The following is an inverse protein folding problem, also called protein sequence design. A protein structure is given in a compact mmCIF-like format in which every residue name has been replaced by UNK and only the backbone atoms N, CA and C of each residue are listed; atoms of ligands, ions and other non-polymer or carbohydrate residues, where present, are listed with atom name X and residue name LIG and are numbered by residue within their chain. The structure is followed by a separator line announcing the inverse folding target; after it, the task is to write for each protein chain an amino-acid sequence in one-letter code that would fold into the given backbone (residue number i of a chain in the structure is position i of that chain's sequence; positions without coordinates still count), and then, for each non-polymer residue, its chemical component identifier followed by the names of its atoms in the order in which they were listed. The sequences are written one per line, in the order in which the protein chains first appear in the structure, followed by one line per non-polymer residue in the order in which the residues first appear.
data_IF_284393410021
#
_entry.id   IF_284393410021
#
_cell.length_a   1.000
_cell.length_b   1.000
_cell.length_c   1.000
_cell.angle_alpha   90.00
_cell.angle_beta   90.00
_cell.angle_gamma   90.00
#
_symmetry.space_group_name_H-M   'P 1'
#
loop_
_entity.id
_entity.type
_entity.pdbx_description
1 polymer ?
#
# COMPACT_ATOMS: atom_id res chain seq x y z
N UNK A 1 13.70 -23.13 -3.22
CA UNK A 1 13.04 -23.53 -4.26
C UNK A 1 13.64 -21.64 -5.21
N UNK A 2 13.45 -21.73 -6.33
CA UNK A 2 13.81 -21.05 -7.37
C UNK A 2 11.96 -19.90 -7.30
N UNK A 3 12.90 -18.92 -7.55
CA UNK A 3 11.77 -17.74 -7.41
C UNK A 3 10.65 -17.83 -8.30
N UNK A 4 10.85 -18.07 -9.40
CA UNK A 4 9.88 -18.23 -10.17
C UNK A 4 8.91 -19.57 -10.24
N UNK A 5 9.41 -20.59 -9.77
CA UNK A 5 8.52 -21.97 -9.40
C UNK A 5 8.04 -21.51 -8.36
N UNK A 6 8.43 -20.85 -7.24
CA UNK A 6 8.00 -20.58 -6.16
C UNK A 6 6.64 -19.53 -5.83
N UNK A 7 6.86 -18.65 -7.26
CA UNK A 7 5.48 -17.23 -6.97
C UNK A 7 4.79 -18.32 -7.95
N UNK A 8 5.14 -19.61 -9.12
CA UNK A 8 3.73 -20.01 -9.59
C UNK A 8 3.25 -20.88 -9.12
N UNK A 9 3.57 -21.66 -7.83
CA UNK A 9 3.53 -22.71 -6.52
C UNK A 9 2.06 -22.03 -5.47
N UNK A 10 2.22 -20.94 -5.33
CA UNK A 10 1.87 -20.37 -4.46
C UNK A 10 0.73 -19.14 -5.07
N UNK A 11 1.04 -19.01 -6.65
CA UNK A 11 -0.05 -18.40 -6.89
C UNK A 11 -1.48 -19.46 -7.06
N UNK A 12 -1.06 -20.52 -7.55
CA UNK A 12 -1.87 -21.53 -7.58
C UNK A 12 -2.81 -21.76 -6.34
N UNK A 13 -1.98 -22.10 -5.25
CA UNK A 13 -2.66 -22.17 -3.86
C UNK A 13 -3.45 -21.39 -3.71
N UNK A 14 -2.92 -19.36 -3.68
CA UNK A 14 -3.76 -18.88 -3.42
C UNK A 14 -5.06 -18.54 -4.50
N UNK A 15 -4.82 -18.89 -5.47
CA UNK A 15 -6.01 -18.34 -6.43
C UNK A 15 -7.34 -19.85 -6.31
N UNK A 16 -7.11 -20.93 -5.81
CA UNK A 16 -7.63 -21.99 -5.55
C UNK A 16 -8.01 -21.61 -4.18
N UNK A 17 -7.68 -20.98 -2.72
CA UNK A 17 -7.82 -20.97 -1.57
C UNK A 17 -9.66 -20.64 -1.21
N UNK A 18 -10.23 -21.69 -0.54
CA UNK A 18 -11.64 -21.43 0.06
C UNK A 18 -11.70 -20.68 1.25
N UNK A 19 -10.66 -21.24 2.58
CA UNK A 19 -10.88 -20.65 3.52
C UNK A 19 -9.25 -20.78 4.11
N UNK A 20 -8.93 -22.36 4.45
CA UNK A 20 -7.55 -22.39 4.05
C UNK A 20 -7.14 -23.34 3.63
N UNK A 21 -5.66 -23.45 3.33
CA UNK A 21 -4.69 -24.26 2.27
C UNK A 21 -3.65 -24.67 2.80
N UNK A 22 -3.07 -25.69 3.68
CA UNK A 22 -1.60 -26.29 4.15
C UNK A 22 -0.99 -26.75 2.62
N UNK A 23 0.07 -26.18 2.58
CA UNK A 23 1.15 -26.60 1.86
C UNK A 23 2.31 -27.42 2.16
N UNK A 24 1.88 -28.51 2.40
CA UNK A 24 2.83 -29.22 3.19
C UNK A 24 4.32 -29.26 2.55
N UNK A 25 4.44 -29.19 1.50
CA UNK A 25 5.59 -29.11 0.80
C UNK A 25 6.40 -27.65 0.85
N UNK A 26 5.70 -26.93 1.36
CA UNK A 26 6.52 -25.33 2.06
C UNK A 26 6.50 -25.19 2.86
N UNK A 27 5.44 -26.16 4.09
CA UNK A 27 5.61 -25.92 5.31
C UNK A 27 4.65 -25.00 5.53
N UNK A 28 3.96 -24.55 5.27
CA UNK A 28 2.58 -22.94 5.28
C UNK A 28 1.56 -23.42 5.16
N UNK A 29 0.69 -22.63 6.22
CA UNK A 29 -0.76 -22.93 6.16
C UNK A 29 -1.27 -20.75 5.62
N UNK A 30 -1.89 -21.21 4.39
CA UNK A 30 -2.58 -19.85 4.26
C UNK A 30 -3.71 -19.83 4.17
N UNK A 31 -4.61 -18.92 5.15
CA UNK A 31 -6.01 -18.61 5.63
C UNK A 31 -6.30 -17.49 4.83
N UNK A 32 -8.08 -17.23 4.03
CA UNK A 32 -8.28 -16.65 3.53
C UNK A 32 -9.30 -15.83 4.31
N UNK A 33 -9.81 -14.73 5.05
CA UNK A 33 -10.17 -14.35 6.55
C UNK A 33 -11.30 -12.89 5.50
N UNK A 34 -12.25 -13.03 5.65
CA UNK A 34 -13.05 -11.42 5.66
C UNK A 34 -13.53 -10.56 7.19
N UNK A 35 -13.20 -9.25 6.24
CA UNK A 35 -12.74 -8.57 7.00
C UNK A 35 -14.19 -6.93 6.56
N UNK A 36 -15.04 -6.63 7.91
CA UNK A 36 -16.08 -5.59 7.45
C UNK A 36 -15.38 -4.36 8.26
N UNK A 37 -15.43 -3.35 7.27
CA UNK A 37 -14.70 -2.11 7.54
C UNK A 37 -15.35 -1.33 8.13
N UNK A 38 -14.93 -0.65 9.44
CA UNK A 38 -15.86 0.12 9.95
C UNK A 38 -15.17 1.54 9.61
N UNK A 39 -14.14 2.03 9.15
CA UNK A 39 -14.58 3.30 8.01
C UNK A 39 -15.23 3.85 6.91
N UNK A 40 -15.80 3.09 6.92
CA UNK A 40 -16.96 3.52 5.68
C UNK A 40 -17.68 4.45 6.02
N UNK A 41 -18.55 5.02 7.36
CA UNK A 41 -18.53 6.52 7.79
C UNK A 41 -18.08 7.62 6.93
N UNK A 42 -16.98 7.50 7.03
CA UNK A 42 -15.48 8.68 6.49
C UNK A 42 -16.51 9.08 5.11
N UNK A 43 -17.53 8.23 4.51
CA UNK A 43 -17.64 8.80 3.04
C UNK A 43 -19.57 9.46 3.10
N UNK A 44 -19.63 8.98 4.24
CA UNK A 44 -21.35 9.40 4.53
C UNK A 44 -21.82 10.65 4.57
N UNK A 45 -20.59 11.77 4.55
CA UNK A 45 -20.18 13.23 4.93
C UNK A 45 -19.84 13.59 3.63
N UNK A 46 -18.93 13.25 3.02
CA UNK A 46 -18.77 13.79 1.30
C UNK A 46 -19.77 14.25 1.06
N UNK A 47 -20.56 15.17 0.74
CA UNK A 47 -21.35 16.06 -0.33
C UNK A 47 -21.81 14.90 -1.08
N UNK A 48 -23.56 14.61 -1.43
CA UNK A 48 -23.89 14.33 -2.43
C UNK A 48 -22.94 14.36 -3.76
N UNK A 49 -23.22 13.48 -4.05
CA UNK A 49 -22.49 13.70 -5.79
C UNK A 49 -23.92 12.55 -5.95
N UNK A 50 -24.42 13.24 -6.90
CA UNK A 50 -25.75 12.64 -6.95
C UNK A 50 -26.06 10.91 -7.63
N UNK A 51 -26.52 10.35 -6.99
CA UNK A 51 -26.57 8.71 -7.25
C UNK A 51 -27.01 9.02 -8.54
N UNK A 52 -26.08 8.60 -9.63
CA UNK A 52 -26.75 8.00 -11.00
C UNK A 52 -27.07 6.61 -10.80
N UNK A 53 -28.54 6.50 -11.33
CA UNK A 53 -29.06 4.87 -11.16
C UNK A 53 -28.32 3.63 -11.64
N UNK A 54 -28.06 2.82 -11.32
CA UNK A 54 -26.92 1.70 -11.17
C UNK A 54 -27.34 0.80 -12.31
N UNK A 55 -28.53 1.94 -13.28
CA UNK A 55 -28.54 1.16 -14.22
C UNK A 55 -27.43 0.81 -15.67
N UNK A 56 -26.58 0.37 -15.54
CA UNK A 56 -25.46 0.20 -16.92
C UNK A 56 -26.26 -0.35 -17.61
N UNK A 57 -26.30 0.80 -18.90
CA UNK A 57 -27.06 0.83 -20.13
C UNK A 57 -25.91 0.44 -20.99
N UNK A 58 -24.85 0.00 -21.27
CA UNK A 58 -23.56 -0.16 -22.22
C UNK A 58 -22.88 0.69 -22.57
N UNK A 59 -22.80 2.28 -22.34
CA UNK A 59 -22.10 2.62 -23.01
C UNK A 59 -21.00 3.26 -21.86
N UNK A 60 -19.98 2.97 -21.70
CA UNK A 60 -18.86 3.13 -20.88
C UNK A 60 -18.91 4.82 -20.22
N UNK A 61 -19.04 5.14 -19.83
CA UNK A 61 -19.65 6.90 -19.45
C UNK A 61 -18.16 6.97 -17.94
N UNK A 62 -17.68 8.09 -18.32
CA UNK A 62 -16.55 8.08 -17.20
C UNK A 62 -17.68 8.34 -15.96
N UNK A 63 -18.61 8.87 -15.72
CA UNK A 63 -19.75 9.11 -14.70
C UNK A 63 -19.78 7.76 -14.08
N UNK A 64 -19.42 6.50 -14.44
CA UNK A 64 -19.85 5.29 -13.90
C UNK A 64 -18.63 5.30 -13.12
N UNK A 65 -17.43 5.73 -13.17
CA UNK A 65 -16.23 5.44 -12.56
C UNK A 65 -16.43 6.90 -11.32
N UNK A 66 -17.22 8.20 -11.28
CA UNK A 66 -17.07 8.81 -10.50
C UNK A 66 -18.42 9.77 -9.69
N UNK A 67 -19.55 8.86 -10.74
CA UNK A 67 -20.87 8.82 -9.99
C UNK A 67 -21.18 8.15 -8.78
N UNK A 68 -20.57 6.92 -8.57
CA UNK A 68 -20.41 6.12 -7.15
C UNK A 68 -20.06 6.92 -6.24
N UNK A 69 -21.22 6.57 -5.21
CA UNK A 69 -20.74 7.32 -3.97
C UNK A 69 -20.00 6.11 -3.27
N UNK A 70 -18.31 6.57 -2.86
CA UNK A 70 -17.43 5.71 -2.08
C UNK A 70 -18.52 4.66 -1.08
N UNK A 71 -18.88 5.30 -0.20
CA UNK A 71 -19.75 4.78 0.48
C UNK A 71 -20.27 3.08 0.06
N UNK A 72 -21.25 3.36 -1.29
CA UNK A 72 -22.12 2.24 -1.71
C UNK A 72 -20.92 1.14 -2.89
N UNK A 73 -19.64 1.68 -2.44
CA UNK A 73 -19.09 0.35 -2.85
C UNK A 73 -18.31 -0.77 -2.31
N UNK A 74 -19.53 -2.13 -1.91
CA UNK A 74 -19.56 -2.92 -1.12
C UNK A 74 -18.75 -3.93 -1.15
N UNK A 75 -17.71 -4.32 -2.29
CA UNK A 75 -16.44 -4.72 -2.09
C UNK A 75 -15.07 -4.03 -1.27
N UNK A 76 -15.31 -2.60 -1.08
CA UNK A 76 -15.02 -1.56 -0.02
C UNK A 76 -15.12 -1.87 1.10
N UNK A 77 -16.18 -1.99 1.43
CA UNK A 77 -16.77 -2.47 2.36
C UNK A 77 -16.97 -3.79 3.32
N UNK A 78 -16.66 -4.38 2.60
CA UNK A 78 -16.59 -6.34 3.20
C UNK A 78 -15.40 -7.26 1.94
N UNK A 79 -14.75 -6.98 2.53
CA UNK A 79 -13.58 -7.61 1.87
C UNK A 79 -12.95 -8.82 2.74
N UNK A 80 -12.04 -9.37 1.63
CA UNK A 80 -10.46 -10.31 2.24
C UNK A 80 -9.42 -10.05 2.38
N UNK A 81 -8.91 -10.90 3.70
CA UNK A 81 -7.44 -10.30 3.31
C UNK A 81 -6.82 -11.69 3.61
N UNK A 82 -5.48 -12.18 3.68
CA UNK A 82 -4.61 -13.27 3.89
C UNK A 82 -3.97 -13.15 4.92
N UNK A 83 -4.00 -14.17 5.44
CA UNK A 83 -2.69 -14.68 6.14
C UNK A 83 -1.62 -15.76 5.65
N UNK A 84 -0.63 -15.79 6.09
CA UNK A 84 0.44 -16.62 5.67
C UNK A 84 1.15 -17.26 7.11
N UNK A 85 1.40 -18.64 7.40
CA UNK A 85 2.27 -18.62 8.41
C UNK A 85 2.47 -20.07 8.30
N UNK A 86 3.38 -20.16 9.31
CA UNK A 86 4.27 -21.81 9.33
C UNK A 86 3.65 -23.16 10.00
N UNK A 87 3.36 -23.97 9.28
CA UNK A 87 2.94 -25.22 9.69
C UNK A 87 3.45 -25.48 11.14
N UNK A 88 2.52 -26.30 12.48
CA UNK A 88 2.61 -26.46 13.35
C UNK A 88 3.10 -25.23 14.17
N UNK A 89 2.82 -24.16 13.86
CA UNK A 89 2.53 -22.99 14.80
C UNK A 89 1.09 -23.30 14.77
N UNK A 90 0.85 -22.73 16.20
CA UNK A 90 -0.78 -22.82 16.86
C UNK A 90 -1.00 -21.75 17.08
N UNK A 91 -0.35 -20.60 17.41
CA UNK A 91 -0.64 -19.42 17.86
C UNK A 91 1.07 -18.68 17.29
N UNK A 92 0.65 -17.65 16.49
CA UNK A 92 2.10 -16.58 16.56
C UNK A 92 1.73 -15.39 17.38
N UNK A 93 3.19 -15.40 17.96
CA UNK A 93 3.59 -14.50 18.96
C UNK A 93 4.01 -13.04 18.31
N UNK A 94 4.29 -13.12 16.83
CA UNK A 94 4.48 -11.99 15.91
C UNK A 94 3.91 -11.92 14.44
N UNK A 95 3.84 -10.49 14.29
CA UNK A 95 3.20 -10.01 12.75
C UNK A 95 3.82 -9.39 11.95
N UNK A 96 4.03 -9.54 11.10
CA UNK A 96 4.23 -8.81 9.88
C UNK A 96 3.11 -8.45 8.77
N UNK A 97 2.48 -7.19 8.77
CA UNK A 97 1.63 -6.42 8.05
C UNK A 97 2.71 -6.42 7.01
N UNK A 98 1.75 -6.59 5.35
CA UNK A 98 2.67 -6.34 4.11
C UNK A 98 1.11 -5.38 3.64
N UNK A 99 1.70 -4.10 3.49
CA UNK A 99 0.95 -3.09 2.46
C UNK A 99 1.71 -2.99 1.06
N UNK A 100 0.90 -2.92 -0.18
CA UNK A 100 1.39 -3.18 -1.21
C UNK A 100 1.23 -1.53 -1.75
N UNK A 101 1.93 -1.97 -3.26
CA UNK A 101 1.89 -0.45 -4.13
C UNK A 101 0.47 0.08 -4.59
N UNK A 102 0.50 1.43 -4.94
CA UNK A 102 -0.50 2.40 -5.35
C UNK A 102 -1.09 1.12 -7.05
N UNK A 103 -2.46 1.61 -6.82
CA UNK A 103 -3.23 0.73 -8.20
C UNK A 103 -2.69 -0.81 -8.58
N UNK A 104 -2.42 -1.80 -7.40
CA UNK A 104 -2.06 -2.92 -7.17
C UNK A 104 -3.69 -3.43 -7.65
N UNK A 105 -3.66 -4.81 -8.26
CA UNK A 105 -5.13 -5.22 -8.64
C UNK A 105 -5.10 -6.40 -7.58
N UNK A 106 -3.82 -7.50 -7.90
CA UNK A 106 -3.61 -8.35 -7.45
C UNK A 106 -2.32 -8.86 -6.39
N UNK A 107 -2.24 -10.11 -5.86
CA UNK A 107 -1.19 -9.76 -4.58
C UNK A 107 -0.16 -11.15 -5.38
N UNK A 108 -0.23 -11.14 -6.43
CA UNK A 108 0.59 -12.31 -7.26
C UNK A 108 2.12 -12.44 -6.50
N UNK A 109 2.91 -11.21 -6.85
CA UNK A 109 4.01 -10.64 -6.94
C UNK A 109 3.84 -10.71 -5.10
N UNK A 110 3.74 -10.40 -4.42
CA UNK A 110 3.76 -10.68 -3.18
C UNK A 110 3.37 -11.77 -2.55
N UNK A 111 2.95 -12.76 -2.93
CA UNK A 111 3.09 -14.66 -2.48
C UNK A 111 4.24 -14.61 -2.21
N UNK A 112 5.16 -15.37 -2.97
CA UNK A 112 6.83 -15.39 -2.33
C UNK A 112 7.41 -14.62 -1.29
N UNK A 113 6.96 -13.05 -1.27
CA UNK A 113 7.83 -12.26 -0.54
C UNK A 113 7.13 -12.55 0.91
N UNK A 114 5.44 -12.94 0.96
CA UNK A 114 4.69 -13.37 2.64
C UNK A 114 5.60 -14.79 2.65
N UNK A 115 5.67 -15.53 1.87
CA UNK A 115 6.31 -17.03 2.40
C UNK A 115 7.57 -16.63 2.60
N UNK A 116 8.28 -16.07 2.13
CA UNK A 116 10.30 -16.08 2.51
C UNK A 116 9.81 -15.30 3.82
N UNK A 117 8.96 -14.46 4.21
CA UNK A 117 9.05 -13.24 5.17
C UNK A 117 8.52 -14.79 6.74
N UNK A 118 7.49 -14.85 6.15
CA UNK A 118 6.65 -16.12 7.36
C UNK A 118 7.67 -17.15 7.88
N UNK A 119 8.88 -17.40 6.65
CA UNK A 119 9.74 -18.76 6.58
C UNK A 119 10.66 -18.38 7.22
N UNK A 120 11.52 -17.35 7.09
CA UNK A 120 12.61 -16.56 7.65
C UNK A 120 12.40 -16.31 9.05
N UNK A 121 11.39 -15.33 9.37
CA UNK A 121 10.98 -14.74 10.96
C UNK A 121 10.39 -15.89 11.98
N UNK A 122 9.42 -16.67 11.49
CA UNK A 122 8.63 -17.34 12.12
C UNK A 122 7.00 -17.03 12.70
N UNK A 123 7.46 -15.45 11.91
CA UNK A 123 5.50 -14.71 12.27
C UNK A 123 4.35 -14.95 11.08
N UNK A 124 3.26 -14.23 11.56
CA UNK A 124 2.37 -14.67 10.53
C UNK A 124 2.50 -13.44 9.88
N UNK A 125 2.77 -13.38 8.21
CA UNK A 125 2.36 -12.50 7.41
C UNK A 125 0.87 -12.09 7.31
N UNK A 126 0.27 -10.81 7.45
CA UNK A 126 -0.59 -10.44 6.89
C UNK A 126 -0.59 -9.64 5.46
N UNK A 127 -1.80 -9.78 4.39
CA UNK A 127 -1.52 -9.34 3.26
C UNK A 127 -3.02 -8.75 3.42
N UNK A 128 -2.83 -7.46 3.81
CA UNK A 128 -3.60 -6.62 4.29
C UNK A 128 -4.42 -5.49 2.99
N UNK A 129 -5.09 -5.37 2.38
CA UNK A 129 -5.13 -4.18 1.12
C UNK A 129 -6.03 -2.78 1.77
N UNK A 130 -5.26 -1.88 0.52
CA UNK A 130 -5.34 -0.82 0.99
C UNK A 130 -6.55 -0.24 0.60
N UNK A 131 -7.56 0.41 1.12
CA UNK A 131 -9.11 0.86 0.31
C UNK A 131 -9.44 1.17 -1.21
N UNK A 132 -9.97 0.35 -1.75
CA UNK A 132 -10.30 0.72 -3.30
C UNK A 132 -9.07 0.16 -3.91
N UNK A 133 -8.14 -1.05 -3.58
CA UNK A 133 -7.25 -1.63 -4.19
C UNK A 133 -7.81 -3.30 -4.29
N UNK A 134 -6.69 -3.80 -4.90
CA UNK A 134 -6.84 -5.72 -4.98
C UNK A 134 -8.60 -5.88 -4.87
N UNK A 135 -9.15 -6.91 -4.30
CA UNK A 135 -10.51 -7.20 -4.11
C UNK A 135 -11.30 -6.65 -3.07
N UNK A 136 -10.87 -5.21 -2.85
CA UNK A 136 -11.57 -3.78 -2.33
C UNK A 136 -11.87 -3.44 -3.55
N UNK A 137 -11.76 -3.10 -4.86
CA UNK A 137 -12.02 -2.69 -5.81
C UNK A 137 -13.12 -3.32 -6.22
N UNK A 138 -13.61 -2.60 -7.16
CA UNK A 138 -15.20 -3.41 -7.98
C UNK A 138 -14.51 -3.73 -9.16
N UNK A 139 -14.88 -5.30 -9.18
CA UNK A 139 -14.19 -5.78 -10.78
C UNK A 139 -13.78 -5.08 -11.91
N UNK A 140 -15.04 -4.27 -12.11
CA UNK A 140 -15.20 -3.35 -13.28
C UNK A 140 -13.80 -2.72 -13.41
N UNK A 141 -13.73 -2.03 -12.30
CA UNK A 141 -12.30 -1.43 -12.66
C UNK A 141 -10.91 -1.51 -13.05
N UNK A 142 -11.09 -3.44 -13.28
CA UNK A 142 -10.31 -4.39 -13.87
C UNK A 142 -10.37 -4.67 -15.34
N UNK A 143 -11.53 -4.63 -15.49
CA UNK A 143 -12.35 -5.18 -16.61
C UNK A 143 -11.26 -4.44 -17.98
N UNK A 144 -10.51 -5.21 -18.91
CA UNK A 144 -9.57 -4.18 -19.76
C UNK A 144 -10.63 -3.27 -20.77
N UNK A 145 -11.70 -3.82 -21.23
CA UNK A 145 -12.16 -3.98 -22.47
C UNK A 145 -13.10 -2.59 -22.02
N UNK A 146 -13.39 -2.27 -20.76
CA UNK A 146 -14.49 -1.08 -20.10
C UNK A 146 -13.27 -0.25 -19.67
N UNK A 147 -12.12 -0.24 -19.16
CA UNK A 147 -10.93 0.88 -18.76
C UNK A 147 -10.41 1.02 -20.33
N UNK A 148 -10.30 0.33 -21.12
CA UNK A 148 -9.76 1.35 -22.58
C UNK A 148 -10.19 2.41 -23.84
N UNK A 149 -11.59 1.71 -23.14
CA UNK A 149 -12.51 3.14 -23.60
C UNK A 149 -12.24 4.38 -22.60
N UNK A 150 -12.51 3.97 -21.57
CA UNK A 150 -12.22 5.03 -20.67
C UNK A 150 -10.44 6.23 -20.84
N UNK A 151 -9.54 4.83 -21.22
CA UNK A 151 -7.88 5.04 -21.08
C UNK A 151 -7.96 6.20 -22.42
N UNK A 152 -8.73 4.98 -23.37
CA UNK A 152 -9.01 6.56 -25.08
C UNK A 152 -9.06 8.19 -25.02
N UNK A 153 -10.52 8.16 -23.90
CA UNK A 153 -11.03 9.20 -23.36
C UNK A 153 -10.09 10.25 -22.87
N UNK A 154 -9.36 9.38 -21.92
CA UNK A 154 -8.53 9.96 -21.13
C UNK A 154 -7.40 10.37 -21.93
N UNK A 155 -6.97 9.74 -22.75
CA UNK A 155 -5.53 10.25 -23.45
C UNK A 155 -6.11 11.17 -24.63
N UNK A 156 -6.98 11.40 -24.84
CA UNK A 156 -7.58 12.79 -26.01
C UNK A 156 -7.77 13.78 -25.13
N UNK A 157 -7.84 14.09 -23.27
CA UNK A 157 -7.79 14.92 -22.74
C UNK A 157 -6.73 16.11 -23.24
N UNK A 158 -6.47 17.44 -23.22
CA UNK A 158 -5.52 18.19 -23.71
C UNK A 158 -4.38 17.97 -22.40
N UNK A 159 -2.63 17.61 -22.60
CA UNK A 159 -2.05 18.01 -21.54
C UNK A 159 -1.89 16.44 -20.42
N UNK A 160 -2.68 15.53 -21.29
CA UNK A 160 -2.59 13.59 -20.54
C UNK A 160 -1.54 12.97 -21.23
N UNK A 161 -0.91 12.20 -20.59
CA UNK A 161 -0.10 11.29 -20.50
C UNK A 161 -0.03 9.86 -19.96
N UNK A 162 0.80 9.90 -20.31
CA UNK A 162 0.68 7.91 -19.80
C UNK A 162 -0.88 7.24 -19.25
N UNK A 163 -1.67 7.71 -20.26
CA UNK A 163 -3.13 7.16 -19.95
C UNK A 163 -3.36 5.61 -20.46
N UNK A 164 -3.17 4.51 -19.78
CA UNK A 164 -3.67 3.00 -20.21
C UNK A 164 -5.21 2.72 -19.55
N UNK A 165 -5.59 1.09 -19.80
CA UNK A 165 -6.65 0.45 -19.06
C UNK A 165 -6.31 0.47 -18.02
N UNK A 166 -4.93 -0.01 -17.74
CA UNK A 166 -4.75 -0.70 -16.26
C UNK A 166 -4.33 0.37 -15.34
N UNK A 167 -4.52 2.10 -15.45
CA UNK A 167 -4.45 3.31 -14.42
C UNK A 167 -5.72 3.98 -14.60
N UNK A 168 -7.11 3.83 -15.79
CA UNK A 168 -7.68 4.49 -16.35
C UNK A 168 -9.01 4.99 -15.18
N UNK A 169 -9.38 3.66 -14.30
CA UNK A 169 -10.29 3.60 -12.90
C UNK A 169 -9.70 4.63 -11.62
N UNK A 170 -8.46 4.24 -11.49
CA UNK A 170 -7.37 5.49 -10.44
C UNK A 170 -7.29 6.53 -11.21
N UNK A 171 -7.19 7.04 -12.42
CA UNK A 171 -6.86 8.23 -12.38
C UNK A 171 -8.01 9.36 -12.90
N UNK A 172 -9.07 8.38 -13.52
CA UNK A 172 -10.31 9.64 -13.54
C UNK A 172 -11.18 9.77 -12.26
N UNK A 173 -10.77 9.14 -11.16
CA UNK A 173 -11.51 9.14 -9.84
C UNK A 173 -10.71 10.59 -9.10
N UNK A 174 -9.27 9.64 -9.02
CA UNK A 174 -8.27 11.09 -8.10
C UNK A 174 -8.28 12.25 -9.26
N UNK A 175 -8.29 11.97 -10.96
CA UNK A 175 -8.67 13.45 -10.93
C UNK A 175 -10.07 14.68 -10.89
N UNK A 176 -11.31 13.55 -10.92
CA UNK A 176 -12.42 13.78 -10.35
C UNK A 176 -12.79 14.23 -8.84
N UNK A 177 -11.44 13.78 -8.14
CA UNK A 177 -12.02 13.85 -6.44
C UNK A 177 -10.32 13.65 -5.82
N UNK A 178 -9.66 14.77 -5.89
CA UNK A 178 -8.00 13.88 -5.23
C UNK A 178 -7.89 13.82 -3.92
N UNK A 179 -9.30 14.45 -3.19
CA UNK A 179 -8.99 13.94 -1.40
C UNK A 179 -9.74 12.59 -1.41
N UNK A 180 -9.59 11.33 -2.44
CA UNK A 180 -9.85 9.92 -2.53
C UNK A 180 -8.30 9.60 -2.01
N UNK A 181 -7.57 9.85 -2.75
CA UNK A 181 -6.11 9.42 -2.08
C UNK A 181 -6.20 9.56 -0.83
N UNK A 182 -6.47 10.32 0.17
CA UNK A 182 -6.09 10.45 1.49
C UNK A 182 -7.48 10.12 1.97
N UNK A 183 -8.37 9.64 1.41
CA UNK A 183 -9.67 9.25 2.41
C UNK A 183 -9.34 7.47 2.18
N UNK A 184 -8.63 7.16 1.08
CA UNK A 184 -8.61 5.69 0.68
C UNK A 184 -7.41 5.21 2.52
N UNK A 185 -6.43 6.45 2.14
CA UNK A 185 -5.08 6.33 3.63
C UNK A 185 -6.09 5.86 4.78
N UNK A 186 -7.07 6.86 5.10
CA UNK A 186 -7.35 6.69 6.42
C UNK A 186 -8.71 5.73 6.43
N UNK A 187 -9.20 5.00 5.57
CA UNK A 187 -10.34 4.41 6.02
C UNK A 187 -9.28 2.94 5.87
N UNK A 188 -7.99 2.55 5.52
CA UNK A 188 -7.05 1.58 5.83
C UNK A 188 -6.71 1.36 7.69
N UNK A 189 -6.00 3.15 7.16
CA UNK A 189 -5.78 3.31 8.83
C UNK A 189 -6.99 2.97 9.79
N UNK A 190 -8.39 3.10 9.33
CA UNK A 190 -9.06 3.00 10.65
C UNK A 190 -9.65 1.15 10.99
N UNK A 191 -9.36 0.80 9.51
CA UNK A 191 -9.34 -0.92 9.36
C UNK A 191 -8.39 -1.43 9.84
N UNK A 192 -6.72 -1.32 10.01
CA UNK A 192 -5.85 -1.50 10.70
C UNK A 192 -6.17 -1.86 11.83
N UNK A 193 -7.06 -0.47 12.48
CA UNK A 193 -6.59 -0.22 14.09
C UNK A 193 -7.44 -1.24 14.58
N UNK A 194 -8.70 -1.49 13.89
CA UNK A 194 -9.65 -2.29 14.26
C UNK A 194 -9.13 -3.83 14.04
N UNK A 195 -8.68 -3.95 12.84
CA UNK A 195 -7.97 -5.34 12.99
C UNK A 195 -6.65 -5.39 14.34
N UNK A 196 -6.16 -4.71 14.82
CA UNK A 196 -5.21 -4.53 15.78
C UNK A 196 -6.34 -5.12 17.28
N UNK A 197 -7.20 -3.97 17.14
CA UNK A 197 -8.00 -4.40 18.53
C UNK A 197 -8.67 -5.73 18.23
N UNK A 198 -9.28 -5.77 17.28
CA UNK A 198 -9.30 -7.70 17.12
C UNK A 198 -8.27 -8.56 17.49
N UNK A 199 -7.06 -8.45 17.12
CA UNK A 199 -6.07 -9.07 17.60
C UNK A 199 -5.67 -9.26 19.01
N UNK A 200 -5.71 -8.17 19.83
CA UNK A 200 -5.39 -7.62 21.43
C UNK A 200 -6.71 -8.00 21.96
N UNK A 201 -8.03 -8.69 21.64
CA UNK A 201 -8.95 -9.33 22.38
C UNK A 201 -9.29 -10.47 21.95
N UNK A 202 -7.91 -11.16 21.19
CA UNK A 202 -8.32 -12.49 21.11
C UNK A 202 -9.23 -13.19 20.27
N UNK A 203 -10.04 -12.15 19.29
CA UNK A 203 -10.43 -13.24 18.23
C UNK A 203 -10.03 -13.79 17.12
N UNK A 204 -8.22 -13.18 16.96
CA UNK A 204 -7.95 -14.16 16.01
C UNK A 204 -6.90 -14.72 16.65
N UNK A 205 -7.90 -15.97 16.44
CA UNK A 205 -7.46 -17.31 17.17
C UNK A 205 -6.21 -18.19 17.05
N UNK A 206 -5.48 -17.34 16.01
CA UNK A 206 -4.25 -18.19 15.28
C UNK A 206 -2.80 -17.10 15.75
N UNK A 207 -3.20 -15.91 16.24
CA UNK A 207 -2.53 -14.73 17.23
C UNK A 207 -2.44 -14.73 18.30
N UNK A 208 -1.51 -14.75 19.09
CA UNK A 208 -1.26 -14.46 20.23
C UNK A 208 -1.70 -12.94 20.82
N UNK A 209 -3.13 -12.61 21.86
CA UNK A 209 -3.17 -11.00 21.87
C UNK A 209 -1.84 -10.55 22.16
N UNK A 210 -0.48 -10.56 22.70
CA UNK A 210 -0.04 -10.06 22.72
C UNK A 210 1.70 -9.95 21.79
N UNK A 211 0.78 -10.37 20.72
CA UNK A 211 1.87 -10.73 19.90
C UNK A 211 2.34 -9.21 18.94
N UNK A 212 3.76 -9.12 18.83
CA UNK A 212 4.38 -8.31 18.31
C UNK A 212 3.94 -7.75 16.51
N UNK A 213 4.09 -6.41 16.64
CA UNK A 213 3.61 -5.99 15.09
C UNK A 213 4.73 -5.24 14.14
N UNK A 214 4.68 -5.68 13.36
CA UNK A 214 5.76 -4.96 12.32
C UNK A 214 5.18 -4.59 10.93
N UNK A 215 6.00 -3.90 10.25
CA UNK A 215 5.52 -3.76 9.17
C UNK A 215 6.49 -4.12 7.77
N UNK A 216 5.80 -4.49 6.66
CA UNK A 216 6.57 -4.53 5.05
C UNK A 216 6.24 -3.62 4.38
N UNK A 217 6.42 -2.56 4.29
CA UNK A 217 5.35 -1.42 2.94
C UNK A 217 6.53 -1.36 1.85
N UNK A 218 5.70 -1.70 0.71
CA UNK A 218 5.80 -1.61 -0.44
C UNK A 218 5.24 -0.04 -1.18
N UNK A 219 6.16 0.94 -1.75
CA UNK A 219 5.89 1.93 -2.44
C UNK A 219 4.74 2.75 -1.93
N UNK A 220 3.25 2.76 -1.89
CA UNK A 220 2.83 3.64 -1.67
C UNK A 220 2.31 2.58 0.04
N UNK A 221 2.50 1.55 -0.14
CA UNK A 221 2.04 0.77 1.62
C UNK A 221 3.58 0.99 2.33
N UNK A 222 4.83 1.35 1.74
CA UNK A 222 5.86 1.64 2.90
C UNK A 222 5.42 3.40 3.20
N UNK A 223 4.79 4.46 2.29
CA UNK A 223 4.35 5.90 2.72
C UNK A 223 3.25 5.28 4.05
N UNK A 224 2.17 4.49 4.10
CA UNK A 224 0.97 4.23 4.63
C UNK A 224 1.92 3.68 5.97
N UNK A 225 2.70 3.06 6.09
CA UNK A 225 3.36 1.97 6.79
C UNK A 225 4.24 3.24 7.82
N UNK A 226 4.76 3.72 7.06
CA UNK A 226 5.76 4.95 7.91
C UNK A 226 4.77 5.77 8.71
N UNK A 227 3.67 6.26 7.92
CA UNK A 227 2.45 7.11 8.60
C UNK A 227 2.44 6.11 10.25
N UNK A 228 1.87 4.73 10.09
CA UNK A 228 1.69 4.70 10.83
C UNK A 228 2.29 4.24 11.99
N UNK A 229 3.55 3.91 11.67
CA UNK A 229 4.66 3.64 12.93
C UNK A 229 5.15 5.41 13.40
N UNK A 230 5.14 6.40 13.05
CA UNK A 230 5.06 7.73 13.42
C UNK A 230 3.79 8.42 13.97
N UNK A 231 2.94 7.93 13.92
CA UNK A 231 1.99 8.40 14.32
C UNK A 231 1.40 7.50 15.40
N UNK A 232 1.82 5.81 15.57
CA UNK A 232 2.00 5.22 16.53
C UNK A 232 0.32 5.16 17.40
N UNK A 233 -0.51 4.60 17.19
CA UNK A 233 -1.54 4.67 17.55
C UNK A 233 -1.59 4.04 18.79
N UNK A 234 -2.36 4.75 19.40
CA UNK A 234 -2.48 4.00 21.22
C UNK A 234 -1.57 3.57 21.68
N UNK A 235 -0.02 3.92 21.14
CA UNK A 235 1.11 3.70 21.29
C UNK A 235 1.28 2.19 21.55
N UNK A 236 0.39 1.42 20.52
CA UNK A 236 0.34 0.35 20.51
C UNK A 236 1.80 -0.58 19.53
N UNK A 237 2.41 0.54 18.68
CA UNK A 237 3.87 0.27 17.66
C UNK A 237 5.27 0.99 18.15
N UNK A 238 5.30 1.05 19.99
CA UNK A 238 5.94 1.41 20.75
C UNK A 238 7.76 0.75 20.04
N UNK A 239 7.49 -0.94 19.59
CA UNK A 239 8.62 -1.40 19.69
C UNK A 239 8.13 -1.91 18.39
N UNK A 240 7.44 -1.52 17.06
CA UNK A 240 7.04 -2.29 15.80
C UNK A 240 8.56 -1.39 15.08
N UNK A 241 9.01 -3.04 13.95
CA UNK A 241 9.88 -2.65 12.99
C UNK A 241 9.42 -2.16 12.11
N UNK A 242 9.92 -1.02 10.62
CA UNK A 242 9.29 -1.17 9.73
C UNK A 242 10.67 -1.69 8.43
N UNK A 243 10.29 -2.43 7.44
CA UNK A 243 10.89 -2.47 6.51
C UNK A 243 10.25 -1.68 4.90
N UNK A 244 10.90 -0.74 4.72
CA UNK A 244 10.69 -0.25 3.73
C UNK A 244 11.11 -0.89 2.09
N UNK A 245 10.38 -1.25 1.23
CA UNK A 245 10.63 -1.63 -0.25
C UNK A 245 10.43 -0.72 -1.52
N UNK A 246 11.21 0.31 -2.05
CA UNK A 246 10.71 0.63 -3.10
C UNK A 246 10.03 2.37 -2.37
N UNK A 247 9.95 2.70 -2.07
CA UNK A 247 9.19 3.54 -0.87
C UNK A 247 10.17 4.16 0.05
N UNK A 248 9.53 5.10 0.76
CA UNK A 248 9.74 6.24 1.74
C UNK A 248 10.18 7.47 1.26
N UNK A 249 9.85 8.17 0.00
CA UNK A 249 10.14 9.48 -0.28
C UNK A 249 8.90 9.85 0.10
N UNK A 250 8.79 11.37 0.69
CA UNK A 250 7.90 12.11 0.66
C UNK A 250 7.02 12.12 -0.78
N UNK A 251 6.04 12.22 -0.67
CA UNK A 251 4.95 12.44 -2.11
C UNK A 251 5.33 13.36 -3.27
N UNK A 252 5.88 14.74 -2.97
CA UNK A 252 6.23 15.36 -3.64
C UNK A 252 7.43 15.00 -4.42
N UNK A 253 8.19 14.17 -3.96
CA UNK A 253 9.32 13.40 -4.21
C UNK A 253 8.95 12.31 -5.09
N UNK A 254 7.94 11.82 -5.30
CA UNK A 254 7.91 10.70 -6.07
C UNK A 254 7.00 10.82 -7.74
N UNK A 255 7.10 10.11 -8.55
CA UNK A 255 6.96 10.01 -10.11
C UNK A 255 5.87 9.38 -10.38
N UNK A 256 4.97 8.93 -9.93
CA UNK A 256 4.02 7.95 -10.05
C UNK A 256 3.58 8.27 -11.72
N UNK A 257 3.67 9.00 -12.30
CA UNK A 257 2.82 9.49 -13.79
C UNK A 257 3.53 8.16 -14.88
N UNK A 258 2.77 6.57 -15.15
CA UNK A 258 3.22 5.84 -15.68
C UNK A 258 1.85 5.19 -16.57
N UNK A 259 1.92 4.29 -17.27
CA UNK A 259 1.32 3.52 -17.87
C UNK A 259 0.17 2.20 -16.72
N UNK A 260 0.95 2.34 -15.34
CA UNK A 260 0.31 1.20 -14.71
C UNK A 260 0.65 1.90 -13.20
N UNK A 261 0.24 3.48 -13.07
CA UNK A 261 -0.23 3.80 -12.03
C UNK A 261 -1.10 4.98 -11.84
N UNK A 262 -0.76 6.01 -12.08
CA UNK A 262 -0.82 7.04 -12.60
C UNK A 262 -1.17 7.50 -13.74
N UNK A 263 -1.87 8.22 -14.85
CA UNK A 263 -1.72 9.48 -15.98
C UNK A 263 -1.45 10.39 -15.12
N UNK A 264 -0.73 11.28 -16.00
CA UNK A 264 -0.06 12.99 -15.78
C UNK A 264 -1.43 13.77 -15.24
N UNK A 265 -2.46 13.83 -15.68
CA UNK A 265 -3.63 14.49 -15.24
C UNK A 265 -4.15 14.15 -13.87
N UNK A 266 -3.91 13.09 -13.63
CA UNK A 266 -4.76 12.70 -12.37
C UNK A 266 -3.15 12.84 -11.13
N UNK A 267 -2.07 12.97 -11.47
CA UNK A 267 -0.76 13.40 -10.55
C UNK A 267 -0.65 14.93 -10.70
N UNK A 268 -0.82 15.40 -11.30
CA UNK A 268 -0.97 16.91 -11.52
C UNK A 268 -2.34 17.33 -10.48
N UNK A 269 -3.16 16.84 -10.31
CA UNK A 269 -4.77 17.13 -9.75
C UNK A 269 -4.36 16.96 -8.17
N UNK A 270 -3.64 15.56 -8.12
CA UNK A 270 -3.23 15.65 -6.57
C UNK A 270 -2.61 16.19 -5.87
N UNK A 271 -1.37 16.86 -6.90
CA UNK A 271 -0.18 17.21 -5.95
C UNK A 271 -0.40 19.20 -5.52
N UNK A 272 -1.38 19.07 -6.82
CA UNK A 272 -1.79 20.65 -7.16
C UNK A 272 -2.67 20.83 -5.82
N UNK A 273 -3.80 19.79 -5.67
CA UNK A 273 -4.83 19.47 -4.38
C UNK A 273 -4.10 20.05 -3.09
N UNK A 274 -3.33 18.95 -2.89
CA UNK A 274 -2.27 19.04 -1.61
C UNK A 274 -1.50 20.30 -1.33
N UNK A 275 -0.79 21.17 -2.59
CA UNK A 275 0.26 21.92 -2.26
C UNK A 275 -0.81 23.34 -2.17
N UNK A 276 -1.75 23.28 -2.23
CA UNK A 276 -2.95 24.43 -2.41
C UNK A 276 -3.54 24.15 -0.66
N UNK A 277 -3.67 22.66 -0.22
CA UNK A 277 -3.56 22.36 1.21
C UNK A 277 -2.87 22.95 2.23
N UNK A 278 -1.63 22.26 1.77
CA UNK A 278 -0.62 22.62 2.69
C UNK A 278 -0.05 24.32 2.95
N UNK A 279 -0.22 25.34 1.69
CA UNK A 279 -0.28 26.36 1.84
C UNK A 279 -0.82 27.18 2.77
N UNK A 280 -2.11 26.32 2.94
CA UNK A 280 -3.48 27.07 3.68
C UNK A 280 -3.73 26.31 4.49
N UNK A 281 -3.25 26.22 5.55
CA UNK A 281 -3.18 26.04 6.86
C UNK A 281 -4.41 25.89 7.37
N UNK A 282 -5.35 26.74 7.76
CA UNK A 282 -6.90 27.15 8.02
C UNK A 282 -7.40 26.30 6.83
N UNK A 283 -7.51 26.37 5.92
CA UNK A 283 -8.76 25.37 4.76
C UNK A 283 -7.75 23.85 4.76
N UNK A 284 -6.91 23.42 4.91
CA UNK A 284 -6.66 21.81 5.67
C UNK A 284 -7.26 21.47 6.42
N UNK A 285 -7.14 22.52 8.05
CA UNK A 285 -7.74 22.10 8.86
C UNK A 285 -9.00 22.21 8.99
N UNK A 286 -9.93 22.84 8.37
CA UNK A 286 -11.42 22.70 8.58
C UNK A 286 -12.07 22.05 7.25
N UNK A 287 -11.28 21.44 6.16
CA UNK A 287 -11.53 20.39 5.55
C UNK A 287 -11.18 19.00 5.81
N UNK A 288 -10.02 19.11 6.54
CA UNK A 288 -9.58 17.39 7.01
C UNK A 288 -9.98 17.20 8.50
N UNK A 289 -10.50 18.17 9.24
CA UNK A 289 -10.87 18.49 10.68
C UNK A 289 -12.46 17.21 10.32
N UNK A 290 -12.76 17.27 9.80
CA UNK A 290 -14.62 16.45 9.91
C UNK A 290 -14.07 14.81 9.59
N UNK A 291 -13.19 14.70 8.90
CA UNK A 291 -12.50 13.67 8.98
C UNK A 291 -11.79 12.88 9.76
N UNK A 292 -11.53 13.72 10.96
CA UNK A 292 -10.19 13.39 11.85
C UNK A 292 -11.19 13.70 13.30
N UNK A 293 -12.31 14.02 13.21
CA UNK A 293 -13.60 13.82 14.31
C UNK A 293 -13.20 12.61 14.99
N UNK A 294 -12.97 12.69 15.80
CA UNK A 294 -12.74 11.22 16.67
C UNK A 294 -12.04 10.03 16.64
N UNK A 295 -10.89 10.31 15.92
CA UNK A 295 -9.06 9.73 15.56
C UNK A 295 -8.20 10.48 16.48
N UNK A 296 -7.42 9.75 17.05
CA UNK A 296 -6.12 10.48 17.63
C UNK A 296 -4.61 10.38 16.98
N UNK A 297 -5.16 11.11 15.48
CA UNK A 297 -4.17 10.76 14.61
C UNK A 297 -3.63 11.71 14.37
N UNK A 298 -2.26 12.30 14.98
CA UNK A 298 -2.17 13.59 14.28
C UNK A 298 -1.43 13.73 12.82
N UNK A 299 -2.57 15.12 12.23
CA UNK A 299 -2.62 15.03 10.81
C UNK A 299 -1.19 15.94 10.37
N UNK A 300 -0.20 16.20 11.22
CA UNK A 300 1.05 17.08 11.06
C UNK A 300 1.46 15.78 10.40
N UNK A 301 1.85 14.64 11.31
CA UNK A 301 2.65 13.12 10.53
C UNK A 301 2.23 13.09 9.04
N UNK A 302 0.83 12.84 8.66
CA UNK A 302 0.81 12.91 7.28
C UNK A 302 0.67 14.09 6.75
N UNK A 303 0.94 15.21 6.96
CA UNK A 303 1.28 16.44 5.84
C UNK A 303 2.65 16.39 6.06
N UNK A 304 3.54 15.98 6.94
CA UNK A 304 5.49 16.19 7.28
C UNK A 304 5.73 14.97 5.57
N UNK A 305 4.85 14.20 5.40
CA UNK A 305 5.16 13.01 4.39
C UNK A 305 5.07 13.42 3.04
N UNK A 306 3.86 14.18 2.97
CA UNK A 306 2.98 14.98 1.36
C UNK A 306 3.92 15.55 0.68
N UNK A 307 4.79 16.66 1.47
CA UNK A 307 6.05 17.22 1.35
C UNK A 307 7.33 17.50 1.82
N UNK A 308 8.44 17.42 1.04
CA UNK A 308 9.72 17.50 1.77
C UNK A 308 10.03 19.07 2.76
N UNK A 309 9.16 19.92 2.35
CA UNK A 309 9.45 21.30 2.66
C UNK A 309 8.42 21.56 3.83
N UNK A 310 7.73 21.35 3.98
CA UNK A 310 6.25 21.42 5.19
C UNK A 310 6.59 20.05 5.78
N UNK A 311 5.99 20.98 7.49
CA UNK A 311 6.98 20.22 8.43
C UNK A 311 8.24 19.52 8.71
N UNK A 312 8.85 20.09 7.76
CA UNK A 312 10.05 19.30 7.40
C UNK A 312 11.23 19.14 9.12
N UNK A 313 10.73 19.72 10.22
CA UNK A 313 11.55 20.30 11.57
C UNK A 313 10.60 18.49 12.11
N UNK A 314 9.11 18.19 11.81
CA UNK A 314 8.41 17.59 12.88
C UNK A 314 8.86 16.00 12.29
N UNK A 315 9.11 16.18 11.42
CA UNK A 315 9.59 14.81 10.08
C UNK A 315 10.93 14.42 10.60
N UNK A 316 11.67 14.99 10.59
CA UNK A 316 13.03 14.83 10.94
C UNK A 316 12.93 14.29 12.62
N UNK A 317 12.28 15.23 13.47
CA UNK A 317 12.82 15.07 14.63
C UNK A 317 11.82 13.69 15.00
N UNK A 318 10.62 13.32 14.27
CA UNK A 318 9.96 11.79 14.48
C UNK A 318 11.07 10.74 14.16
N UNK A 319 11.81 10.90 12.91
CA UNK A 319 12.34 9.88 12.32
C UNK A 319 13.93 10.04 13.24
N UNK A 320 14.25 10.52 14.02
CA UNK A 320 15.67 10.74 15.02
C UNK A 320 15.17 9.72 15.84
N UNK A 321 13.94 9.17 16.20
CA UNK A 321 12.85 8.74 17.62
C UNK A 321 13.24 7.00 16.99
N UNK A 322 12.73 6.93 15.68
CA UNK A 322 12.17 5.54 15.56
C UNK A 322 13.16 4.82 14.20
N UNK A 323 14.19 6.35 13.82
CA UNK A 323 15.27 5.49 12.81
C UNK A 323 16.02 4.17 12.93
N UNK A 324 16.09 3.55 13.87
CA UNK A 324 16.90 2.58 14.09
C UNK A 324 15.43 1.24 14.00
N UNK A 325 13.97 1.35 14.18
CA UNK A 325 13.19 1.09 13.68
C UNK A 325 12.87 0.95 12.27
N UNK A 326 14.27 1.54 11.63
CA UNK A 326 13.38 1.36 10.16
C UNK A 326 14.70 0.85 9.14
N UNK A 327 14.23 0.13 8.35
CA UNK A 327 15.23 -0.40 7.34
C UNK A 327 14.75 -0.08 5.48
N UNK A 328 15.08 0.23 5.19
CA UNK A 328 14.71 0.70 3.68
C UNK A 328 16.13 -0.01 2.79
N UNK A 329 15.24 -0.36 1.84
CA UNK A 329 15.97 -0.59 0.24
C UNK A 329 15.47 0.06 -1.03
N UNK A 330 16.03 0.80 -1.42
CA UNK A 330 15.82 1.46 -2.67
C UNK A 330 16.20 0.74 -3.87
N UNK A 331 16.13 1.34 -4.91
CA UNK A 331 16.45 0.40 -6.59
C UNK A 331 16.52 1.15 -6.94
N UNK A 332 18.12 1.46 -8.21
CA UNK A 332 18.66 2.71 -8.67
C UNK A 332 17.85 3.08 -9.56
N UNK A 333 17.00 1.83 -10.46
CA UNK A 333 16.58 2.07 -11.71
C UNK A 333 14.83 2.39 -10.99
N UNK A 334 14.44 2.58 -10.10
CA UNK A 334 13.24 2.90 -9.79
C UNK A 334 12.94 4.45 -10.12
N UNK A 335 12.04 4.42 -10.94
CA UNK A 335 12.01 6.18 -11.86
C UNK A 335 10.32 6.34 -10.54
N UNK A 336 9.90 5.90 -10.17
CA UNK A 336 8.58 6.00 -9.16
C UNK A 336 9.10 6.98 -7.73
N UNK A 337 9.75 6.03 -7.28
CA UNK A 337 10.55 6.07 -6.22
C UNK A 337 12.10 6.51 -6.33
N UNK A 338 12.57 7.76 -6.85
CA UNK A 338 14.45 7.84 -7.01
C UNK A 338 14.47 7.17 -5.52
N UNK A 339 15.94 6.58 -5.80
CA UNK A 339 16.51 6.91 -4.12
C UNK A 339 17.27 7.81 -3.42
N UNK A 340 17.73 9.46 -4.15
CA UNK A 340 17.51 10.49 -3.77
C UNK A 340 16.57 11.03 -2.94
N UNK A 341 15.19 10.86 -3.37
CA UNK A 341 13.95 10.76 -2.19
C UNK A 341 13.79 10.56 -1.85
N UNK A 342 13.99 9.07 -1.50
CA UNK A 342 14.07 8.10 -0.29
C UNK A 342 14.78 8.72 0.77
N UNK A 343 16.66 9.02 0.42
CA UNK A 343 17.88 9.56 1.26
C UNK A 343 17.00 10.77 1.65
N UNK A 344 16.73 11.72 1.26
CA UNK A 344 16.52 12.92 1.43
C UNK A 344 15.64 13.14 2.50
N UNK A 345 14.46 12.00 2.38
CA UNK A 345 13.54 12.15 3.52
C UNK A 345 13.78 11.24 4.91
N UNK A 346 14.58 10.13 4.68
CA UNK A 346 14.63 9.24 5.77
C UNK A 346 15.85 9.35 6.83
N UNK A 347 17.34 10.14 5.66
CA UNK A 347 18.55 10.08 6.44
C UNK A 347 18.36 11.72 6.88
N UNK A 348 17.75 12.70 6.32
CA UNK A 348 17.79 13.95 6.40
C UNK A 348 17.77 14.46 5.34
N UNK A 349 17.90 15.77 5.15
CA UNK A 349 18.61 16.82 4.07
C UNK A 349 20.20 17.22 4.35
N UNK A 350 20.60 16.91 5.47
CA UNK A 350 22.06 16.96 5.96
C UNK A 350 22.65 15.53 5.81
N UNK A 351 21.76 14.74 5.82
CA UNK A 351 22.23 12.92 6.40
C UNK A 351 22.40 12.45 7.64
N UNK A 352 21.78 13.55 8.50
CA UNK A 352 21.90 13.42 10.07
C UNK A 352 21.26 12.56 10.93
N UNK A 353 20.07 12.13 10.13
CA UNK A 353 19.46 10.75 10.31
C UNK A 353 19.84 9.51 10.29
N UNK A 354 20.25 8.43 11.14
CA UNK A 354 21.33 7.43 10.29
C UNK A 354 20.32 6.40 10.32
N UNK A 355 19.10 6.75 9.75
CA UNK A 355 18.39 5.29 8.98
C UNK A 355 19.43 4.19 8.08
N UNK A 356 18.88 3.30 8.41
CA UNK A 356 19.44 2.09 7.64
C UNK A 356 18.99 2.00 6.30
N UNK A 357 19.53 2.41 5.15
CA UNK A 357 19.13 2.68 3.75
C UNK A 357 20.16 2.13 2.91
N UNK A 358 20.02 0.84 2.29
CA UNK A 358 20.64 0.12 1.23
C UNK A 358 20.09 0.62 -0.50
N UNK A 359 20.73 0.77 -1.42
CA UNK A 359 20.41 0.99 -2.53
C UNK A 359 21.12 0.31 -3.62
N UNK A 360 20.16 -0.11 -4.13
CA UNK A 360 20.62 -1.85 -4.81
C UNK A 360 20.31 -1.45 -6.87
N UNK A 361 21.50 -2.16 -7.25
CA UNK A 361 21.27 -2.20 -8.50
C UNK A 361 21.19 -3.77 -9.09
N UNK A 362 20.41 -4.40 -10.07
CA UNK A 362 19.77 -5.92 -9.95
C UNK A 362 20.53 -5.63 -11.57
N UNK A 363 21.34 -6.80 -11.64
CA UNK A 363 21.86 -7.16 -13.24
C UNK A 363 20.93 -7.82 -14.15
N UNK A 364 19.79 -7.19 -14.31
CA UNK A 364 18.74 -7.67 -15.32
C UNK A 364 18.01 -6.47 -15.00
N UNK A 365 17.24 -6.35 -16.28
CA UNK A 365 15.74 -5.00 -16.33
C UNK A 365 14.69 -5.35 -15.72
N UNK A 366 14.55 -4.12 -14.68
CA UNK A 366 13.29 -4.10 -13.69
C UNK A 366 12.94 -2.71 -14.14
N UNK A 367 12.19 -2.41 -12.93
CA UNK A 367 11.21 -1.24 -13.01
C UNK A 367 10.67 -1.28 -11.43
N UNK A 368 10.33 -0.09 -11.32
CA UNK A 368 9.05 0.17 -10.08
C UNK A 368 7.72 -1.01 -9.80
N UNK A 369 7.29 -1.31 -10.57
CA UNK A 369 6.13 -2.12 -11.08
C UNK A 369 6.81 -3.65 -10.82
N UNK A 370 7.74 -3.77 -11.22
CA UNK A 370 8.49 -5.57 -11.35
C UNK A 370 9.41 -5.32 -11.40
N UNK A 371 9.74 -5.24 -9.51
CA UNK A 371 11.15 -5.13 -9.00
C UNK A 371 11.96 -7.26 -9.37
N UNK A 372 10.92 -7.95 -9.08
CA UNK A 372 11.26 -9.60 -9.85
C UNK A 372 10.77 -10.01 -10.64
N UNK A 373 10.80 -9.78 -12.00
CA UNK A 373 10.39 -10.38 -12.98
C UNK A 373 10.16 -11.70 -13.64
N UNK A 374 9.07 -12.56 -13.87
CA UNK A 374 9.07 -13.71 -14.06
C UNK A 374 9.64 -13.80 -15.12
N UNK A 375 10.70 -13.80 -15.58
CA UNK A 375 11.49 -14.06 -16.91
C UNK A 375 12.66 -15.49 -16.80
N UNK A 376 12.36 -15.81 -17.87
CA UNK A 376 13.57 -17.54 -18.24
C UNK A 376 14.75 -16.96 -18.42
N UNK A 377 15.09 -15.93 -19.14
CA UNK A 377 16.44 -15.43 -19.10
C UNK A 377 17.23 -15.39 -17.92
N UNK A 378 16.81 -14.41 -17.28
CA UNK A 378 17.26 -14.36 -16.13
C UNK A 378 16.77 -14.70 -14.71
N UNK A 379 16.25 -15.89 -14.51
CA UNK A 379 15.60 -16.67 -13.38
C UNK A 379 16.70 -16.74 -12.50
N UNK A 380 17.69 -16.72 -12.41
CA UNK A 380 18.82 -16.92 -11.58
C UNK A 380 19.18 -15.64 -11.00
N UNK A 381 19.31 -14.37 -11.99
CA UNK A 381 19.73 -13.09 -11.15
C UNK A 381 18.46 -12.57 -10.58
N UNK A 382 17.44 -13.01 -11.08
CA UNK A 382 16.46 -12.87 -9.88
C UNK A 382 15.96 -13.47 -9.04
N UNK A 383 16.38 -14.60 -8.94
CA UNK A 383 16.55 -15.34 -7.75
C UNK A 383 17.44 -14.89 -6.47
N UNK A 384 18.71 -14.69 -7.17
CA UNK A 384 19.72 -14.07 -5.99
C UNK A 384 19.36 -12.57 -5.32
N UNK A 385 19.13 -11.77 -6.31
CA UNK A 385 18.68 -10.71 -5.68
C UNK A 385 16.93 -10.54 -5.05
N UNK A 386 15.93 -11.12 -5.42
CA UNK A 386 15.30 -11.62 -4.14
C UNK A 386 14.85 -12.10 -3.06
N UNK A 387 16.57 -13.46 -3.28
CA UNK A 387 16.94 -14.01 -1.78
C UNK A 387 17.74 -12.99 -0.81
N UNK A 388 18.57 -12.18 -1.60
CA UNK A 388 19.14 -10.91 -1.06
C UNK A 388 18.31 -10.01 -0.05
N UNK A 389 17.11 -9.78 -1.15
CA UNK A 389 16.32 -8.72 -0.47
C UNK A 389 15.31 -9.45 0.66
N UNK A 390 15.07 -10.33 0.28
CA UNK A 390 13.90 -11.15 1.82
C UNK A 390 14.39 -11.69 2.82
N UNK A 391 16.17 -12.21 2.58
CA UNK A 391 17.34 -12.51 4.06
C UNK A 391 17.28 -11.15 4.62
N UNK A 392 17.96 -9.49 3.86
CA UNK A 392 18.33 -8.52 4.69
C UNK A 392 16.63 -8.45 5.23
N UNK A 393 15.88 -8.03 4.82
CA UNK A 393 14.13 -8.10 5.39
C UNK A 393 13.94 -8.65 6.51
N UNK A 394 14.12 -9.69 6.43
CA UNK A 394 14.15 -10.63 7.47
C UNK A 394 15.10 -10.89 8.99
N UNK A 395 16.18 -10.74 8.44
CA UNK A 395 17.43 -11.05 9.90
C UNK A 395 16.87 -9.49 10.04
N UNK A 396 16.25 -8.33 9.86
CA UNK A 396 15.70 -6.96 10.17
C UNK A 396 14.68 -7.30 10.84
N UNK A 397 13.58 -8.41 10.48
CA UNK A 397 12.63 -8.19 10.96
C UNK A 397 12.25 -9.28 12.20
N UNK A 398 13.09 -10.41 12.31
CA UNK A 398 13.60 -11.29 13.05
C UNK A 398 13.21 -10.91 14.55
#
# INVERSE_FOLDING_TARGET
MIYDILYKRLKDAFDNIVTTTELKDLSVSIQKRHFTSGGTNLFRTSASIPAGDNNFTGQPDPQFLTGINDYNISSNNIFEYYSIQNTGCSQSEGIIFLFHGLNEKKWDKYYPWAYELARQTGKTIILFPIAFHMNRAPYAWSDSRLMNKIAIQRANKSSNAKSSFINAAISERLENSPQRFFLSGLQTYKDFCALLKSIRMGFEKNISPGASIDFFGYSIGAFFSLLLLMDNPNKELDNSRLVIFCGGATFDKMMPVSRYIIDLRASTTVENFFEQQLDNKPLLERRLEHYFRGMSIDRSYFASLISQKHYKDLREKRLHQIHERISATALVKDEVVPPSGVSNTLTGGPGNINTRLDVLDFEYPYNHVTPFPINEKYKVQVDKSFKLVMQNTSAFLA
#
